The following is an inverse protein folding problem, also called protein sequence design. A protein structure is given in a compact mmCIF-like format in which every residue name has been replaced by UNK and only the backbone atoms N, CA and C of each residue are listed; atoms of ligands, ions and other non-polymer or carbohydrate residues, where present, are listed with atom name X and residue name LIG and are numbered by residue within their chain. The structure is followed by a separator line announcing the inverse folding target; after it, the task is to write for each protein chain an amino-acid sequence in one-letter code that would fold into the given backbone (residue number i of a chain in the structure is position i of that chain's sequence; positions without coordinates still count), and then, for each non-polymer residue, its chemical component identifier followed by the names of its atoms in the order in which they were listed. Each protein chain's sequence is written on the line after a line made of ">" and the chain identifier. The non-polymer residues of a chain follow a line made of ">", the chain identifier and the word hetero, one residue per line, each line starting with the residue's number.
data_IF_614257422524
#
_entry.id   IF_614257422524
#
_cell.length_a   1.000
_cell.length_b   1.000
_cell.length_c   1.000
_cell.angle_alpha   90.00
_cell.angle_beta   90.00
_cell.angle_gamma   90.00
#
_symmetry.space_group_name_H-M   'P 1'
#
loop_
_entity.id
_entity.type
_entity.pdbx_description
1 polymer ?
#
# COMPACT_ATOMS: atom_id res chain seq x y z
N UNK A 1 4.72 31.61 12.21
CA UNK A 1 5.55 30.10 11.88
C UNK A 1 5.69 29.48 13.38
N UNK A 2 4.79 27.99 13.60
CA UNK A 2 5.49 27.30 14.30
C UNK A 2 6.53 27.11 14.90
N UNK A 3 6.73 27.20 16.57
CA UNK A 3 7.85 26.97 16.52
C UNK A 3 8.08 25.68 16.78
N UNK A 4 9.24 25.00 16.56
CA UNK A 4 10.09 23.84 16.26
C UNK A 4 10.76 23.51 17.53
N UNK A 5 10.74 22.44 18.08
CA UNK A 5 11.18 21.89 19.21
C UNK A 5 12.36 20.73 18.79
N UNK A 6 13.41 21.06 19.42
CA UNK A 6 14.59 20.15 18.76
C UNK A 6 14.69 19.39 20.33
N UNK A 7 14.80 17.75 19.83
CA UNK A 7 15.76 16.87 20.69
C UNK A 7 16.75 16.04 20.15
N UNK A 8 17.78 15.51 20.92
CA UNK A 8 18.89 15.07 20.40
C UNK A 8 18.87 13.57 21.17
N UNK A 9 20.34 13.17 20.56
CA UNK A 9 20.52 11.74 21.34
C UNK A 9 19.84 10.54 21.51
N UNK A 10 19.93 9.86 22.54
CA UNK A 10 19.41 8.49 22.86
C UNK A 10 17.61 9.17 22.89
N UNK A 11 17.16 10.43 23.91
CA UNK A 11 15.97 10.27 23.88
C UNK A 11 14.98 10.30 22.62
N UNK A 12 15.74 10.94 21.69
CA UNK A 12 15.04 11.13 20.35
C UNK A 12 14.74 10.01 19.26
N UNK A 13 16.27 9.29 19.70
CA UNK A 13 16.37 7.75 18.86
C UNK A 13 14.83 6.92 19.76
N UNK A 14 14.88 7.06 21.06
CA UNK A 14 13.88 6.31 21.45
C UNK A 14 12.30 6.18 21.05
N UNK A 15 12.19 7.36 20.95
CA UNK A 15 10.66 8.21 20.68
C UNK A 15 10.48 7.56 19.27
N UNK A 16 11.81 7.40 18.01
CA UNK A 16 11.37 6.91 16.86
C UNK A 16 11.05 5.80 16.53
N UNK A 17 12.22 4.98 17.67
CA UNK A 17 12.17 3.48 17.57
C UNK A 17 10.69 2.90 18.51
N UNK A 18 10.07 3.82 19.36
CA UNK A 18 8.66 3.29 19.96
C UNK A 18 7.77 3.71 19.65
N UNK A 19 7.91 4.68 18.33
CA UNK A 19 6.71 4.89 17.39
C UNK A 19 6.49 3.71 16.01
N UNK A 20 7.87 3.39 15.80
CA UNK A 20 7.91 2.08 14.89
C UNK A 20 7.45 0.83 15.39
N UNK A 21 7.91 0.72 16.44
CA UNK A 21 7.17 -0.56 17.72
C UNK A 21 5.66 -0.38 17.40
N UNK A 22 5.11 0.94 17.94
CA UNK A 22 3.72 0.64 18.48
C UNK A 22 2.86 0.75 16.74
N UNK A 23 3.62 1.50 16.17
CA UNK A 23 2.41 0.93 14.78
C UNK A 23 2.59 -0.21 14.18
N UNK A 24 3.98 -1.34 13.65
CA UNK A 24 4.22 -2.69 13.75
C UNK A 24 3.52 -3.34 14.40
N UNK A 25 3.49 -3.50 15.99
CA UNK A 25 2.62 -4.19 16.81
C UNK A 25 1.28 -4.10 16.65
N UNK A 26 0.82 -3.69 16.16
CA UNK A 26 -0.81 -3.49 16.12
C UNK A 26 -0.90 -4.01 14.35
N UNK A 27 0.25 -3.56 13.23
CA UNK A 27 -0.01 -4.19 12.05
C UNK A 27 0.11 -5.48 12.08
N UNK A 28 1.24 -6.01 12.62
CA UNK A 28 1.77 -7.45 12.62
C UNK A 28 0.59 -8.79 13.29
N UNK A 29 -0.45 -8.06 13.79
CA UNK A 29 -1.49 -8.73 14.73
C UNK A 29 -2.02 -9.50 13.60
N UNK A 30 -2.24 -9.39 12.27
CA UNK A 30 -2.73 -9.48 10.79
C UNK A 30 -2.05 -10.36 10.25
N UNK A 31 -0.70 -10.75 10.36
CA UNK A 31 0.02 -11.42 9.65
C UNK A 31 0.22 -12.98 9.76
N UNK A 32 -0.07 -13.59 8.82
CA UNK A 32 0.12 -15.36 8.61
C UNK A 32 -1.02 -16.14 8.77
N UNK A 33 -1.06 -17.35 9.10
CA UNK A 33 -2.13 -17.80 9.40
C UNK A 33 -3.49 -18.02 10.27
N UNK A 34 -2.34 -17.25 11.11
CA UNK A 34 -3.14 -17.11 12.83
C UNK A 34 -3.71 -15.42 13.01
N UNK A 35 -3.36 -14.62 11.65
CA UNK A 35 -3.58 -13.55 11.39
C UNK A 35 -4.97 -13.04 11.78
N UNK A 36 -5.09 -12.61 13.04
CA UNK A 36 -6.55 -11.55 13.49
C UNK A 36 -6.90 -10.23 12.27
N UNK A 37 -7.80 -9.76 12.56
CA UNK A 37 -8.67 -8.76 12.06
C UNK A 37 -8.73 -7.73 13.47
N UNK A 38 -8.30 -6.96 12.32
CA UNK A 38 -7.83 -4.78 13.37
C UNK A 38 -9.33 -4.55 13.43
N UNK A 39 -10.10 -3.91 14.58
CA UNK A 39 -11.20 -2.96 14.25
C UNK A 39 -10.46 -1.39 14.37
N UNK A 40 -10.94 -0.95 13.21
CA UNK A 40 -10.28 0.43 13.41
C UNK A 40 -11.72 1.82 13.83
N UNK A 41 -11.49 2.85 14.70
CA UNK A 41 -12.52 3.33 14.91
C UNK A 41 -12.68 4.36 14.14
N UNK A 42 -13.69 4.67 13.56
CA UNK A 42 -14.22 5.92 12.69
C UNK A 42 -14.86 6.86 13.10
N UNK A 43 -14.71 8.16 13.62
CA UNK A 43 -15.28 9.69 13.82
C UNK A 43 -16.73 9.29 13.33
N UNK A 44 -17.06 8.89 11.95
CA UNK A 44 -18.53 8.83 11.86
C UNK A 44 -18.93 7.59 10.95
N UNK A 45 -19.86 6.97 11.28
CA UNK A 45 -20.20 5.60 11.20
C UNK A 45 -19.66 4.54 11.69
N UNK A 46 -19.77 3.14 11.26
CA UNK A 46 -19.34 2.36 11.81
C UNK A 46 -18.02 1.93 11.85
N UNK A 47 -17.56 1.31 12.98
CA UNK A 47 -16.20 0.98 12.90
C UNK A 47 -15.32 0.01 11.62
N UNK A 48 -14.52 0.29 11.21
CA UNK A 48 -13.67 -0.59 10.04
C UNK A 48 -13.37 -2.20 10.60
N UNK A 49 -13.50 -2.83 10.50
CA UNK A 49 -12.90 -4.32 10.48
C UNK A 49 -12.05 -4.49 9.47
N UNK A 50 -10.90 -4.79 9.13
CA UNK A 50 -9.59 -5.15 8.51
C UNK A 50 -8.66 -5.71 8.82
N UNK A 51 -7.75 -6.89 8.02
CA UNK A 51 -7.04 -7.19 8.05
C UNK A 51 -5.68 -6.53 7.40
N UNK A 52 -5.86 -5.34 6.35
CA UNK A 52 -5.13 -4.80 5.41
C UNK A 52 -4.24 -3.83 6.11
N UNK A 53 -2.97 -4.44 6.20
CA UNK A 53 -1.96 -4.02 6.76
C UNK A 53 -1.19 -2.51 6.29
N UNK A 54 -1.83 -2.09 5.48
CA UNK A 54 -1.41 -0.39 5.04
C UNK A 54 -2.86 0.47 5.17
N UNK A 55 -3.82 -0.29 5.01
CA UNK A 55 -5.30 0.90 5.71
C UNK A 55 -4.66 0.93 7.11
N UNK A 56 -4.61 -0.17 8.17
CA UNK A 56 -4.25 -0.13 9.36
C UNK A 56 -3.30 0.95 9.82
N UNK A 57 -1.84 0.71 8.86
CA UNK A 57 -1.19 1.39 9.29
C UNK A 57 -1.24 3.22 8.98
N UNK A 58 -2.18 3.05 7.78
CA UNK A 58 -2.85 5.12 7.86
C UNK A 58 -3.35 5.62 8.98
N UNK A 59 -4.49 4.46 9.29
CA UNK A 59 -5.42 4.75 10.80
C UNK A 59 -4.23 5.22 11.72
N UNK A 60 -3.00 4.84 11.80
CA UNK A 60 -2.12 5.00 13.51
C UNK A 60 -1.89 6.09 13.51
N UNK A 61 -2.61 7.27 14.67
CA UNK A 61 -1.56 8.26 14.94
C UNK A 61 -1.36 8.45 16.40
N UNK A 62 -0.28 8.53 16.80
CA UNK A 62 0.34 8.51 18.32
C UNK A 62 0.26 10.54 18.81
N UNK A 63 -0.24 9.99 20.18
CA UNK A 63 -0.08 11.26 20.99
C UNK A 63 1.21 12.02 20.99
N UNK A 64 2.02 11.29 21.23
CA UNK A 64 3.24 12.04 21.60
C UNK A 64 4.28 11.99 19.66
N UNK A 65 4.34 13.52 19.80
CA UNK A 65 4.91 13.56 18.92
C UNK A 65 6.31 13.19 18.64
N UNK A 66 7.20 12.44 19.08
CA UNK A 66 8.23 11.94 18.65
C UNK A 66 8.11 10.36 18.65
N UNK A 67 7.22 9.73 19.01
CA UNK A 67 6.86 8.15 18.18
C UNK A 67 6.02 8.34 17.27
N UNK A 68 5.14 9.39 17.14
CA UNK A 68 4.31 9.87 15.80
C UNK A 68 5.22 9.80 15.05
N UNK A 69 6.45 10.62 14.87
CA UNK A 69 7.31 10.59 13.76
C UNK A 69 7.54 9.34 13.28
N UNK A 70 8.13 8.53 14.47
CA UNK A 70 8.25 7.16 14.22
C UNK A 70 7.48 6.22 13.33
N UNK A 71 5.87 6.54 13.97
CA UNK A 71 5.01 5.57 13.32
C UNK A 71 5.28 6.17 11.92
N UNK A 72 4.98 7.56 11.80
CA UNK A 72 5.05 8.20 10.38
C UNK A 72 6.09 7.17 9.37
N UNK A 73 7.40 7.30 9.72
CA UNK A 73 8.51 6.32 8.76
C UNK A 73 7.96 4.91 8.75
N UNK A 74 7.24 3.96 9.43
CA UNK A 74 6.57 3.02 9.38
C UNK A 74 5.64 2.85 8.76
N UNK A 75 4.56 3.91 8.45
CA UNK A 75 3.56 4.28 7.68
C UNK A 75 3.86 4.20 6.25
N UNK A 76 5.17 4.81 6.36
CA UNK A 76 5.63 5.40 4.61
C UNK A 76 6.15 3.97 4.28
N UNK A 77 6.75 3.35 5.27
CA UNK A 77 7.50 1.88 4.52
C UNK A 77 5.86 0.99 3.97
N UNK A 78 4.95 1.03 4.71
CA UNK A 78 3.58 0.22 4.37
C UNK A 78 2.97 0.65 3.25
N UNK A 79 3.10 2.13 3.13
CA UNK A 79 2.25 2.54 1.42
C UNK A 79 3.30 2.31 0.40
N UNK A 80 4.74 2.69 0.36
CA UNK A 80 5.55 2.47 -0.51
C UNK A 80 5.00 0.94 -1.25
N UNK A 81 5.35 0.05 -0.11
CA UNK A 81 5.15 -1.05 -0.75
C UNK A 81 3.92 -1.36 -1.34
N UNK A 82 2.63 -0.79 -0.97
CA UNK A 82 1.30 -0.95 -1.49
C UNK A 82 1.50 -0.26 -2.84
N UNK A 83 2.14 1.09 -3.13
CA UNK A 83 2.15 1.66 -4.19
C UNK A 83 3.07 0.80 -5.76
N UNK A 84 3.74 0.08 -4.77
CA UNK A 84 4.73 -0.73 -5.97
C UNK A 84 4.39 -2.18 -5.88
N UNK A 85 3.81 -3.04 -5.21
CA UNK A 85 3.37 -3.96 -5.37
C UNK A 85 1.63 -4.70 -4.70
N UNK A 86 1.22 -3.56 -4.00
CA UNK A 86 0.05 -3.76 -3.95
C UNK A 86 -0.54 -4.81 -2.94
N UNK A 87 0.54 -5.57 -2.22
CA UNK A 87 0.77 -6.49 -1.34
C UNK A 87 1.90 -6.60 -0.31
N UNK A 88 1.88 -7.41 0.47
CA UNK A 88 2.77 -7.51 1.58
C UNK A 88 3.30 -6.51 1.87
N UNK A 89 2.27 -5.28 2.83
CA UNK A 89 2.57 -4.23 3.69
C UNK A 89 2.83 -4.61 4.83
N UNK A 90 1.92 -5.79 5.70
CA UNK A 90 2.93 -6.54 6.91
C UNK A 90 3.72 -6.66 7.03
N UNK A 91 4.03 -7.97 5.97
CA UNK A 91 5.66 -8.37 5.98
C UNK A 91 6.31 -7.10 5.75
N UNK A 92 6.73 -6.13 5.23
CA UNK A 92 7.24 -5.22 4.87
C UNK A 92 7.54 -4.58 6.36
N UNK A 93 6.18 -3.80 7.16
CA UNK A 93 6.34 -3.39 8.41
C UNK A 93 6.77 -3.73 9.10
N UNK A 94 7.10 -5.20 9.23
CA UNK A 94 7.40 -6.32 9.99
C UNK A 94 8.99 -6.14 10.12
N UNK A 95 9.63 -6.53 8.63
CA UNK A 95 10.65 -6.60 8.33
C UNK A 95 11.57 -5.17 8.95
N UNK A 96 10.77 -4.17 8.33
CA UNK A 96 11.31 -2.60 8.98
C UNK A 96 11.37 -2.45 10.21
N UNK A 97 10.36 -2.77 11.12
CA UNK A 97 10.62 -2.95 12.39
C UNK A 97 11.87 -3.69 13.31
N UNK A 98 12.05 -4.73 12.59
CA UNK A 98 12.94 -5.71 12.91
C UNK A 98 14.99 -4.86 12.36
N UNK A 99 14.35 -4.51 11.68
CA UNK A 99 15.60 -3.82 10.96
C UNK A 99 16.31 -2.61 11.95
N UNK A 100 15.08 -1.78 12.49
CA UNK A 100 14.85 -0.84 12.87
C UNK A 100 15.37 -1.06 14.28
N UNK A 101 14.89 -2.10 15.33
CA UNK A 101 15.56 -2.75 16.13
C UNK A 101 17.17 -3.38 16.65
N UNK A 102 17.01 -3.82 15.07
CA UNK A 102 18.92 -4.48 15.41
C UNK A 102 19.89 -3.31 15.33
N UNK A 103 19.18 -2.52 13.96
CA UNK A 103 20.29 -0.97 13.47
C UNK A 103 19.99 -0.66 14.67
N UNK A 104 19.14 -0.04 15.73
CA UNK A 104 19.11 0.67 17.00
C UNK A 104 19.92 -0.38 18.32
N UNK A 105 20.01 -0.98 18.35
CA UNK A 105 21.01 -1.84 19.35
C UNK A 105 22.65 -2.00 19.03
N UNK A 106 22.75 -1.96 17.73
CA UNK A 106 24.31 -1.86 17.45
C UNK A 106 24.73 -0.36 17.18
N UNK A 107 24.35 0.98 17.11
CA UNK A 107 24.08 1.98 17.32
C UNK A 107 24.63 2.18 18.99
N UNK A 108 23.60 1.81 19.29
CA UNK A 108 23.69 1.79 21.01
C UNK A 108 24.93 1.38 21.58
N UNK A 109 25.60 0.03 20.75
CA UNK A 109 26.87 -0.79 21.32
C UNK A 109 28.27 0.31 20.98
N UNK A 110 27.60 1.75 20.18
CA UNK A 110 29.05 2.36 20.05
C UNK A 110 29.25 2.62 18.12
N UNK A 111 28.32 1.10 17.54
CA UNK A 111 28.88 1.38 16.30
C UNK A 111 28.73 2.52 15.17
N UNK A 112 29.09 3.04 14.10
CA UNK A 112 28.75 4.01 13.57
C UNK A 112 27.36 3.72 12.80
N UNK A 113 26.64 5.16 13.00
CA UNK A 113 25.13 4.25 12.10
C UNK A 113 25.28 4.79 10.47
N UNK A 114 26.20 5.02 10.03
CA UNK A 114 26.66 4.98 8.79
C UNK A 114 27.13 3.91 8.47
N UNK A 115 27.60 3.67 9.19
CA UNK A 115 28.75 2.40 8.94
C UNK A 115 27.25 1.07 8.71
N UNK A 116 26.57 0.88 9.62
CA UNK A 116 25.33 0.42 9.51
C UNK A 116 24.43 0.62 8.77
N UNK A 117 23.95 1.90 8.27
CA UNK A 117 23.20 2.38 7.16
C UNK A 117 23.68 1.34 5.90
N UNK A 118 25.07 1.57 5.68
CA UNK A 118 25.64 1.22 4.01
C UNK A 118 25.77 -0.46 4.40
N UNK A 119 25.89 -1.05 5.55
CA UNK A 119 25.73 -2.86 5.93
C UNK A 119 24.33 -3.14 5.94
N UNK A 120 23.45 -2.47 6.32
CA UNK A 120 22.33 -3.02 5.34
C UNK A 120 21.95 -2.42 4.21
N UNK A 121 21.92 -1.75 3.45
CA UNK A 121 22.14 -1.02 1.84
C UNK A 121 22.65 -2.39 1.10
N UNK A 122 23.79 -3.13 1.47
CA UNK A 122 24.60 -4.14 1.20
C UNK A 122 24.25 -5.21 0.91
N UNK A 123 23.52 -5.83 2.20
CA UNK A 123 22.45 -6.90 2.65
C UNK A 123 21.66 -7.05 2.35
N UNK A 124 20.62 -5.93 2.41
CA UNK A 124 19.34 -5.75 1.50
C UNK A 124 19.31 -5.94 -0.19
N UNK A 125 20.61 -5.09 -1.08
CA UNK A 125 20.60 -5.54 -2.60
C UNK A 125 21.11 -6.99 -2.44
N UNK A 126 21.91 -7.64 -1.83
CA UNK A 126 21.90 -9.23 -1.99
C UNK A 126 20.84 -10.15 -1.72
N UNK A 127 19.79 -9.42 -0.60
CA UNK A 127 18.72 -10.66 -0.25
C UNK A 127 17.76 -10.29 -1.32
N UNK A 128 17.50 -9.14 -2.09
CA UNK A 128 16.84 -8.84 -3.07
C UNK A 128 17.26 -9.55 -4.66
N UNK A 129 18.81 -9.80 -4.78
CA UNK A 129 19.15 -10.99 -5.77
C UNK A 129 18.69 -11.89 -5.73
N UNK A 130 19.10 -12.35 -4.35
CA UNK A 130 19.00 -13.95 -4.14
C UNK A 130 17.55 -13.91 -4.52
N UNK A 131 16.18 -13.60 -3.80
CA UNK A 131 15.11 -13.84 -4.18
C UNK A 131 14.74 -13.81 -5.47
N UNK A 132 15.36 -12.27 -6.12
CA UNK A 132 14.96 -12.63 -7.52
C UNK A 132 14.89 -14.30 -8.46
N UNK A 133 16.24 -14.72 -7.90
CA UNK A 133 16.35 -15.90 -8.03
C UNK A 133 15.41 -16.96 -7.98
N UNK A 134 14.32 -16.73 -6.89
CA UNK A 134 13.17 -17.66 -6.60
C UNK A 134 11.96 -17.55 -7.49
N UNK A 135 12.01 -16.32 -7.65
CA UNK A 135 10.65 -15.90 -8.66
C UNK A 135 10.09 -16.63 -9.96
N UNK A 136 9.17 -17.22 -10.01
CA UNK A 136 8.21 -17.64 -10.83
C UNK A 136 7.44 -16.86 -11.68
N UNK A 137 7.88 -16.89 -12.98
CA UNK A 137 6.55 -16.36 -13.46
C UNK A 137 5.16 -17.06 -14.00
N UNK A 138 4.55 -16.09 -13.57
CA UNK A 138 2.81 -16.21 -13.41
C UNK A 138 2.39 -16.79 -15.54
N UNK A 139 2.08 -17.36 -15.80
CA UNK A 139 1.60 -17.48 -16.94
C UNK A 139 -0.07 -17.71 -17.34
N UNK A 140 -0.62 -18.71 -16.18
CA UNK A 140 -2.00 -19.23 -16.06
C UNK A 140 -2.92 -18.77 -15.46
N UNK A 141 -3.97 -19.04 -16.09
CA UNK A 141 -5.11 -18.61 -14.99
C UNK A 141 -5.35 -19.42 -13.57
N UNK A 142 -5.04 -20.57 -13.47
CA UNK A 142 -5.25 -20.64 -12.32
C UNK A 142 -3.94 -20.39 -11.10
N UNK A 143 -3.05 -20.28 -11.79
CA UNK A 143 -1.50 -19.39 -11.16
C UNK A 143 -2.14 -17.90 -10.29
N UNK A 144 -2.69 -17.37 -11.55
CA UNK A 144 -3.28 -15.61 -11.71
C UNK A 144 -4.34 -15.82 -10.34
N UNK A 145 -5.19 -17.18 -10.42
CA UNK A 145 -6.31 -17.42 -9.14
C UNK A 145 -5.32 -17.58 -8.51
N UNK A 146 -4.37 -18.24 -7.89
CA UNK A 146 -4.16 -18.83 -6.73
C UNK A 146 -3.31 -17.14 -6.12
N UNK A 147 -2.97 -16.75 -6.91
CA UNK A 147 -2.21 -15.23 -6.43
C UNK A 147 -3.10 -14.18 -5.64
N UNK A 148 -4.31 -13.97 -6.90
CA UNK A 148 -5.56 -13.24 -6.24
C UNK A 148 -6.07 -13.57 -5.11
N UNK A 149 -6.45 -14.50 -4.45
CA UNK A 149 -7.30 -16.03 -4.11
C UNK A 149 -6.64 -15.41 -2.83
N UNK A 150 -5.07 -15.25 -2.35
CA UNK A 150 -4.30 -14.99 -1.41
C UNK A 150 -4.02 -13.73 -1.20
N UNK A 151 -3.73 -13.12 -1.68
CA UNK A 151 -3.94 -11.41 -1.63
C UNK A 151 -5.59 -11.20 -1.20
N UNK A 152 -6.57 -11.25 -1.79
CA UNK A 152 -7.92 -10.95 -1.47
C UNK A 152 -8.13 -12.15 0.04
N UNK A 153 -8.15 -13.25 0.45
CA UNK A 153 -7.93 -14.24 1.52
C UNK A 153 -9.42 -14.10 0.98
N UNK A 154 -9.93 -14.53 -0.18
CA UNK A 154 -11.09 -15.24 -0.55
C UNK A 154 -10.74 -15.71 -1.86
N UNK A 155 -11.39 -16.69 -2.39
CA UNK A 155 -10.61 -18.01 -3.51
C UNK A 155 -11.75 -17.38 -4.53
N UNK A 156 -13.46 -16.82 -4.04
CA UNK A 156 -14.40 -16.42 -5.11
C UNK A 156 -13.67 -15.62 -5.39
N UNK A 157 -13.31 -14.15 -4.88
CA UNK A 157 -13.01 -12.78 -5.74
C UNK A 157 -11.62 -13.07 -6.36
N UNK A 158 -10.41 -14.40 -6.03
CA UNK A 158 -9.27 -14.62 -6.56
C UNK A 158 -9.82 -15.57 -8.27
N UNK A 159 -10.76 -15.91 -8.22
CA UNK A 159 -11.45 -16.42 -9.40
C UNK A 159 -12.04 -15.48 -10.36
N UNK A 160 -12.73 -14.81 -9.76
CA UNK A 160 -13.24 -13.88 -11.00
C UNK A 160 -11.76 -12.60 -11.34
N UNK A 161 -11.51 -12.59 -10.59
CA UNK A 161 -9.72 -11.20 -10.86
C UNK A 161 -9.24 -12.31 -11.76
N UNK A 162 -8.89 -13.88 -11.86
CA UNK A 162 -8.44 -14.85 -12.70
C UNK A 162 -9.00 -14.82 -14.12
N UNK A 163 -10.36 -14.28 -14.07
CA UNK A 163 -11.68 -14.08 -15.47
C UNK A 163 -11.27 -13.07 -15.80
N UNK A 164 -11.37 -12.08 -15.00
CA UNK A 164 -11.10 -10.77 -15.51
C UNK A 164 -9.89 -10.66 -16.52
N UNK A 165 -8.81 -11.16 -15.55
CA UNK A 165 -7.49 -11.03 -16.56
C UNK A 165 -7.66 -11.68 -17.54
N UNK A 166 -8.29 -12.89 -17.65
CA UNK A 166 -8.14 -13.72 -18.56
C UNK A 166 -8.87 -12.96 -20.30
N UNK A 167 -10.03 -12.51 -20.00
CA UNK A 167 -10.64 -11.13 -20.75
C UNK A 167 -9.25 -10.27 -21.56
N UNK A 168 -9.32 -9.27 -20.51
CA UNK A 168 -8.48 -7.73 -20.33
C UNK A 168 -6.97 -7.95 -20.77
N UNK A 169 -6.25 -9.35 -20.74
CA UNK A 169 -5.41 -9.93 -21.15
C UNK A 169 -3.93 -8.64 -19.69
N UNK A 170 -2.53 -9.25 -20.03
CA UNK A 170 -1.80 -9.00 -18.57
C UNK A 170 -1.65 -7.44 -18.77
N UNK A 171 -2.00 -6.54 -19.69
CA UNK A 171 -2.01 -4.88 -20.15
C UNK A 171 -3.22 -4.42 -19.58
N UNK A 172 -4.40 -5.34 -19.46
CA UNK A 172 -5.59 -4.70 -19.09
C UNK A 172 -5.73 -3.89 -17.93
N UNK A 173 -6.85 -3.37 -17.40
CA UNK A 173 -6.70 -2.54 -16.51
C UNK A 173 -8.07 -2.64 -15.58
N UNK A 174 -7.54 -3.27 -14.23
CA UNK A 174 -9.10 -3.82 -13.36
C UNK A 174 -9.11 -3.03 -12.21
N UNK A 175 -10.05 -3.03 -12.11
CA UNK A 175 -10.92 -1.44 -10.85
C UNK A 175 -12.03 -2.53 -10.14
N UNK A 176 -12.02 -2.51 -9.04
CA UNK A 176 -12.95 -2.71 -8.52
C UNK A 176 -13.61 -1.89 -7.61
N UNK A 177 -15.37 -1.31 -7.66
CA UNK A 177 -15.74 -0.97 -6.93
C UNK A 177 -17.16 -1.60 -6.10
N UNK A 178 -17.69 -0.57 -5.33
CA UNK A 178 -18.73 -0.91 -4.61
C UNK A 178 -20.22 -1.26 -5.33
N UNK A 179 -20.41 -2.38 -5.45
CA UNK A 179 -21.44 -2.55 -6.22
C UNK A 179 -22.73 -2.27 -5.12
N UNK A 180 -23.97 -2.12 -6.31
CA UNK A 180 -25.25 -1.96 -5.63
C UNK A 180 -26.12 -3.40 -5.40
N UNK A 181 -25.54 -4.14 -5.93
CA UNK A 181 -26.30 -5.71 -5.87
C UNK A 181 -25.65 -6.25 -4.91
N UNK A 182 -26.29 -7.72 -4.75
CA UNK A 182 -25.69 -8.69 -3.77
C UNK A 182 -24.61 -9.66 -4.90
N UNK A 183 -23.98 -9.87 -4.51
CA UNK A 183 -22.53 -10.66 -5.16
C UNK A 183 -21.19 -9.51 -5.99
N UNK A 184 -20.63 -10.30 -6.60
CA UNK A 184 -19.59 -9.54 -7.41
C UNK A 184 -20.43 -9.89 -8.97
N UNK A 185 -20.21 -9.10 -9.49
CA UNK A 185 -20.70 -8.79 -11.29
C UNK A 185 -19.24 -8.45 -11.95
N UNK A 186 -18.77 -8.78 -13.04
CA UNK A 186 -17.99 -8.24 -13.97
C UNK A 186 -18.50 -7.49 -14.83
N UNK A 187 -18.34 -6.26 -15.29
CA UNK A 187 -18.49 -5.28 -16.22
C UNK A 187 -16.82 -4.99 -17.00
N UNK A 188 -17.13 -5.43 -18.26
CA UNK A 188 -15.92 -5.19 -19.27
C UNK A 188 -16.47 -3.61 -20.30
N UNK A 189 -15.81 -2.82 -20.30
CA UNK A 189 -15.45 -1.43 -21.10
C UNK A 189 -14.73 -1.67 -22.19
N UNK A 190 -15.04 -1.68 -23.12
CA UNK A 190 -13.99 -1.18 -24.31
C UNK A 190 -12.84 -0.12 -24.16
N UNK A 191 -12.15 -0.09 -24.05
CA UNK A 191 -11.18 0.81 -24.14
C UNK A 191 -10.64 0.89 -22.45
N UNK A 192 -10.62 2.12 -21.95
CA UNK A 192 -10.30 3.13 -20.34
C UNK A 192 -11.01 3.96 -19.96
N UNK A 193 -12.14 3.20 -18.54
CA UNK A 193 -12.49 4.46 -17.84
C UNK A 193 -11.77 4.89 -16.20
N UNK A 194 -12.16 6.65 -16.82
CA UNK A 194 -11.43 7.22 -15.26
C UNK A 194 -12.39 7.83 -14.09
N UNK A 195 -11.83 8.04 -13.02
CA UNK A 195 -13.15 8.45 -12.48
C UNK A 195 -12.83 10.31 -12.19
N UNK A 196 -12.47 10.45 -13.18
CA UNK A 196 -12.11 12.09 -12.89
C UNK A 196 -12.92 12.54 -15.02
N UNK A 197 -14.20 13.51 -14.80
CA UNK A 197 -14.47 13.51 -16.09
C UNK A 197 -14.17 14.92 -16.54
N UNK A 198 -14.31 15.70 -17.25
CA UNK A 198 -13.96 17.37 -17.48
C UNK A 198 -14.00 17.91 -16.88
N UNK A 199 -12.80 18.96 -16.69
CA UNK A 199 -12.24 20.30 -16.28
C UNK A 199 -13.22 21.11 -15.80
N UNK A 200 -14.18 21.56 -16.51
CA UNK A 200 -14.94 22.56 -16.71
C UNK A 200 -16.17 22.01 -17.14
N UNK A 201 -17.63 22.77 -16.88
CA UNK A 201 -18.69 22.86 -17.28
C UNK A 201 -18.54 23.11 -18.68
N UNK A 202 -17.72 23.82 -19.31
CA UNK A 202 -17.74 24.39 -20.78
C UNK A 202 -17.32 23.40 -21.49
N UNK A 203 -16.63 22.78 -21.34
CA UNK A 203 -16.20 21.02 -21.87
C UNK A 203 -17.48 20.13 -22.07
N UNK A 204 -18.89 20.67 -21.36
CA UNK A 204 -20.34 19.27 -21.99
C UNK A 204 -20.60 19.68 -23.73
N UNK A 205 -20.83 19.40 -24.43
CA UNK A 205 -21.03 19.12 -25.39
C UNK A 205 -22.52 18.32 -25.94
N UNK A 206 -22.87 18.07 -24.90
CA UNK A 206 -24.28 17.39 -24.64
C UNK A 206 -25.39 18.23 -23.35
N UNK A 207 -25.82 19.19 -23.80
CA UNK A 207 -26.21 19.88 -22.08
C UNK A 207 -27.14 19.39 -21.97
N UNK A 208 -28.02 18.13 -22.66
CA UNK A 208 -28.84 17.45 -21.96
C UNK A 208 -28.67 16.22 -21.18
N UNK A 209 -27.70 15.70 -21.40
CA UNK A 209 -26.73 14.28 -20.72
C UNK A 209 -25.85 14.78 -19.78
N UNK A 210 -25.22 16.09 -19.44
CA UNK A 210 -24.30 16.42 -19.05
C UNK A 210 -23.44 16.00 -19.85
N UNK A 211 -22.73 15.64 -20.86
CA UNK A 211 -21.42 14.63 -21.51
C UNK A 211 -20.63 15.90 -22.26
N UNK A 212 -19.32 15.66 -22.11
CA UNK A 212 -18.27 15.77 -23.33
C UNK A 212 -18.52 14.21 -24.05
N UNK A 213 -18.67 15.02 -25.37
CA UNK A 213 -18.36 13.56 -26.22
C UNK A 213 -17.78 14.05 -27.37
N UNK A 214 -16.52 13.19 -27.42
CA UNK A 214 -15.83 13.84 -28.90
C UNK A 214 -15.62 12.24 -29.37
N UNK A 215 -15.88 12.82 -31.06
CA UNK A 215 -15.48 11.87 -31.54
C UNK A 215 -14.60 11.53 -32.55
N UNK A 216 -13.84 10.27 -32.29
CA UNK A 216 -12.44 10.51 -33.17
C UNK A 216 -11.33 10.79 -32.81
N UNK A 217 -10.80 11.36 -31.68
CA UNK A 217 -10.33 12.77 -31.03
C UNK A 217 -8.86 12.17 -30.91
N UNK A 218 -8.11 13.20 -31.20
CA UNK A 218 -6.59 13.05 -31.21
C UNK A 218 -6.32 13.23 -29.60
N UNK A 219 -5.68 12.21 -29.14
CA UNK A 219 -5.24 12.30 -27.92
C UNK A 219 -3.49 12.57 -27.59
N UNK A 220 -3.19 13.58 -26.61
CA UNK A 220 -2.04 13.91 -25.79
C UNK A 220 -1.82 13.39 -24.50
N UNK A 221 -0.94 12.45 -24.66
CA UNK A 221 -0.44 12.15 -22.97
C UNK A 221 0.57 13.04 -22.93
N UNK A 222 0.58 13.33 -21.55
CA UNK A 222 1.96 14.34 -20.69
C UNK A 222 2.12 13.87 -19.79
N UNK A 223 3.25 14.12 -19.35
CA UNK A 223 3.49 13.64 -17.54
C UNK A 223 3.77 15.23 -17.01
N UNK A 224 3.51 16.01 -17.52
CA UNK A 224 3.95 17.65 -17.26
C UNK A 224 2.44 18.10 -17.18
N UNK A 225 2.27 19.42 -16.44
CA UNK A 225 1.55 19.88 -16.65
C UNK A 225 1.55 21.00 -17.84
N UNK A 226 0.16 21.31 -19.03
CA UNK A 226 0.34 21.95 -20.12
C UNK A 226 -0.08 23.50 -19.76
#
# INVERSE_FOLDING_TARGET
>A
MAKKTLVFNEKARKGLEDGVNKLADVVKVTLGPKGRNVVLEKKWGAPTITNDGVTIAKEVDLEDPYENMGAQLAKEVASKTNDVAGDGTTTATVLAQSMVNEGMKTVSAGVNPMEVKRGMLEASKAVTEFIAGFSKSIGGKDEIAQVASISAADSEIGETIAEAMEKVGKDGVITVEEGQTFGMELEFTDGMQFDKGFISPYFVTDPDRQEAVLEDPYILIVNSKI
#
